data_IF_903379571356
#
_entry.id   IF_903379571356
#
_cell.length_a   1.000
_cell.length_b   1.000
_cell.length_c   1.000
_cell.angle_alpha   90.00
_cell.angle_beta   90.00
_cell.angle_gamma   90.00
#
_symmetry.space_group_name_H-M   'P 1'
#
loop_
_entity.id
_entity.type
_entity.pdbx_description
1 polymer ?
#
# COMPACT_ATOMS: atom_id res chain seq x y z
N UNK A 1 61.66 29.78 -20.88
CA UNK A 1 60.07 30.05 -20.93
C UNK A 1 59.92 28.51 -21.01
N UNK A 2 59.46 27.38 -20.40
CA UNK A 2 59.18 25.61 -20.62
C UNK A 2 57.69 25.89 -20.24
N UNK A 3 56.65 25.51 -21.48
CA UNK A 3 55.58 25.60 -21.32
C UNK A 3 54.90 23.69 -21.28
N UNK A 4 54.34 24.19 -20.19
CA UNK A 4 53.37 22.57 -19.40
C UNK A 4 52.51 22.44 -20.52
N UNK A 5 52.02 21.58 -21.52
CA UNK A 5 51.10 21.16 -21.97
C UNK A 5 50.24 20.56 -21.03
N UNK A 6 48.85 21.35 -20.05
CA UNK A 6 47.75 20.86 -19.46
C UNK A 6 47.21 19.38 -19.86
N UNK A 7 47.27 18.36 -19.30
CA UNK A 7 46.17 17.41 -19.40
C UNK A 7 45.49 17.31 -18.75
N UNK A 8 44.08 17.91 -19.19
CA UNK A 8 42.69 17.60 -19.23
C UNK A 8 42.09 16.52 -18.90
N UNK A 9 42.31 15.89 -17.93
CA UNK A 9 41.56 14.69 -17.58
C UNK A 9 40.14 14.31 -17.84
N UNK A 10 39.59 14.56 -18.63
CA UNK A 10 38.33 14.15 -19.15
C UNK A 10 37.79 13.11 -17.66
N UNK A 11 37.11 13.64 -16.30
CA UNK A 11 36.31 12.38 -15.35
C UNK A 11 35.30 11.99 -16.34
N UNK A 12 34.87 10.58 -16.53
CA UNK A 12 33.41 10.26 -16.77
C UNK A 12 32.49 10.53 -15.48
N UNK A 13 31.41 11.76 -15.94
CA UNK A 13 30.32 11.78 -14.96
C UNK A 13 29.97 10.46 -14.99
N UNK A 14 30.46 9.81 -14.44
CA UNK A 14 29.17 8.55 -13.61
C UNK A 14 27.74 8.99 -13.12
N UNK A 15 26.78 9.39 -14.40
CA UNK A 15 25.75 9.68 -14.23
C UNK A 15 25.00 8.66 -13.42
N UNK A 16 24.75 8.73 -11.68
CA UNK A 16 24.24 7.90 -10.86
C UNK A 16 22.90 7.14 -11.52
N UNK A 17 22.92 6.28 -12.23
CA UNK A 17 22.09 5.60 -12.49
C UNK A 17 20.70 5.67 -12.42
N UNK A 18 20.09 6.49 -13.13
CA UNK A 18 19.02 6.87 -13.89
C UNK A 18 17.79 5.42 -13.67
N UNK A 19 17.94 4.66 -12.77
CA UNK A 19 16.45 3.99 -12.52
C UNK A 19 15.36 4.30 -12.86
N UNK A 20 14.95 4.55 -13.73
CA UNK A 20 12.95 4.10 -14.01
C UNK A 20 12.74 4.49 -12.76
N UNK A 21 12.59 5.45 -12.38
CA UNK A 21 11.55 5.84 -11.07
C UNK A 21 9.99 4.59 -11.24
N UNK A 22 9.80 4.03 -9.92
CA UNK A 22 8.41 3.48 -10.56
C UNK A 22 6.96 4.63 -10.46
N UNK A 23 7.58 5.91 -10.10
CA UNK A 23 6.74 7.06 -9.97
C UNK A 23 6.69 7.16 -11.96
N UNK A 24 7.49 7.43 -12.52
CA UNK A 24 7.54 7.71 -13.78
C UNK A 24 6.30 6.41 -14.80
N UNK A 25 6.70 5.26 -14.56
CA UNK A 25 6.10 4.51 -14.65
C UNK A 25 4.48 4.46 -14.59
N UNK A 26 3.89 4.70 -13.46
CA UNK A 26 2.99 4.53 -12.89
C UNK A 26 2.27 5.81 -13.85
N UNK A 27 2.90 7.32 -13.95
CA UNK A 27 2.62 8.52 -14.75
C UNK A 27 2.40 8.06 -16.08
N UNK A 28 3.38 7.35 -16.55
CA UNK A 28 3.48 7.48 -17.99
C UNK A 28 2.25 6.63 -18.68
N UNK A 29 2.36 5.09 -17.61
CA UNK A 29 0.78 4.67 -18.07
C UNK A 29 -0.29 5.20 -17.53
N UNK A 30 -0.52 6.03 -16.65
CA UNK A 30 -1.57 7.01 -16.41
C UNK A 30 -2.70 6.05 -15.51
N UNK A 31 -1.80 5.12 -14.70
CA UNK A 31 -2.65 4.45 -13.98
C UNK A 31 -1.89 3.60 -12.36
N UNK A 32 -2.75 3.50 -11.58
CA UNK A 32 -1.66 2.55 -10.28
C UNK A 32 -2.44 1.91 -10.30
N UNK A 33 -1.46 0.05 -10.59
CA UNK A 33 -1.89 -0.84 -10.18
C UNK A 33 -1.91 -1.48 -8.94
N UNK A 34 -2.99 -1.58 -8.40
CA UNK A 34 -3.29 -2.28 -6.64
C UNK A 34 -3.34 -3.13 -6.78
N UNK A 35 -2.36 -4.45 -6.21
CA UNK A 35 -3.07 -5.75 -5.71
C UNK A 35 -3.58 -5.50 -4.37
N UNK A 36 -5.22 -6.73 -4.75
CA UNK A 36 -5.57 -7.18 -3.09
C UNK A 36 -6.66 -8.59 -3.66
N UNK A 37 -6.79 -9.16 -2.50
CA UNK A 37 -7.97 -9.79 -2.58
C UNK A 37 -9.61 -9.70 -2.27
N UNK A 38 -10.54 -10.16 -2.54
CA UNK A 38 -11.98 -9.78 -2.56
C UNK A 38 -12.89 -10.24 -2.01
N UNK A 39 -12.33 -11.19 -0.99
CA UNK A 39 -12.98 -12.10 0.08
C UNK A 39 -13.24 -11.12 1.41
N UNK A 40 -12.77 -10.02 1.71
CA UNK A 40 -12.50 -9.72 3.20
C UNK A 40 -13.43 -8.38 3.27
N UNK A 41 -14.55 -8.68 3.77
CA UNK A 41 -16.00 -7.68 4.35
C UNK A 41 -15.30 -6.89 5.37
N UNK A 42 -14.89 -5.64 6.11
CA UNK A 42 -15.57 -4.96 5.21
C UNK A 42 -14.55 -3.83 4.39
N UNK A 43 -13.29 -5.20 3.78
CA UNK A 43 -12.29 -4.22 3.66
C UNK A 43 -12.08 -4.05 2.32
N UNK A 44 -11.93 -5.35 1.40
CA UNK A 44 -12.20 -5.45 0.50
C UNK A 44 -12.91 -6.80 -0.43
N UNK A 45 -14.32 -6.40 -0.46
CA UNK A 45 -14.67 -7.65 -1.16
C UNK A 45 -15.43 -7.51 -2.50
N UNK A 46 -16.37 -8.23 -3.33
CA UNK A 46 -17.51 -8.20 -3.79
C UNK A 46 -18.38 -8.07 -3.46
N UNK A 47 -19.51 -7.01 -4.27
CA UNK A 47 -20.98 -6.89 -3.52
C UNK A 47 -21.68 -6.79 -5.48
N UNK A 48 -22.46 -7.78 -5.06
CA UNK A 48 -23.08 -7.89 -6.95
C UNK A 48 -22.09 -8.07 -7.95
N UNK A 49 -20.81 -8.46 -7.39
CA UNK A 49 -19.58 -8.90 -8.38
C UNK A 49 -18.66 -7.17 -8.63
N UNK A 50 -19.43 -6.52 -7.74
CA UNK A 50 -18.12 -5.27 -8.17
C UNK A 50 -17.53 -5.24 -7.35
N UNK A 51 -16.46 -4.67 -6.84
CA UNK A 51 -15.45 -4.64 -5.76
C UNK A 51 -15.61 -3.38 -5.34
N UNK A 52 -15.71 -3.73 -3.92
CA UNK A 52 -16.31 -2.53 -3.06
C UNK A 52 -15.61 -2.69 -1.41
N UNK A 53 -15.45 -1.90 -0.73
CA UNK A 53 -15.04 -2.23 0.65
C UNK A 53 -14.26 -0.87 1.22
N UNK A 54 -13.42 -0.91 2.01
CA UNK A 54 -12.68 0.27 2.67
C UNK A 54 -10.92 0.33 1.59
N UNK A 55 -10.74 -1.01 1.22
CA UNK A 55 -9.59 -0.77 1.06
C UNK A 55 -9.39 -0.42 -0.59
N UNK A 56 -10.64 -0.48 -1.14
CA UNK A 56 -11.34 -0.22 -2.74
C UNK A 56 -10.76 1.19 -2.67
N UNK A 57 -12.04 1.67 -2.06
CA UNK A 57 -12.01 3.18 -1.51
C UNK A 57 -10.67 3.93 -1.48
N UNK A 58 -9.95 3.50 -0.89
CA UNK A 58 -8.55 4.14 -0.12
C UNK A 58 -8.28 3.88 -1.49
N UNK A 59 -7.85 2.67 -2.19
CA UNK A 59 -6.96 2.72 -3.43
C UNK A 59 -7.31 3.54 -4.77
N UNK A 60 -8.48 3.84 -4.09
CA UNK A 60 -9.27 5.10 -5.65
C UNK A 60 -9.20 6.41 -5.06
N UNK A 61 -8.65 6.67 -3.90
CA UNK A 61 -8.48 8.13 -3.58
C UNK A 61 -6.56 8.17 -3.46
N UNK A 62 -6.12 7.28 -3.22
CA UNK A 62 -4.66 7.56 -3.39
C UNK A 62 -4.31 7.48 -5.03
N UNK A 63 -4.98 6.47 -5.97
CA UNK A 63 -4.89 6.74 -7.35
C UNK A 63 -4.98 8.25 -7.94
N UNK A 64 -6.13 8.83 -7.23
CA UNK A 64 -6.86 10.69 -7.35
C UNK A 64 -5.60 11.17 -7.17
N UNK A 65 -5.23 11.12 -5.68
CA UNK A 65 -4.02 12.27 -5.70
C UNK A 65 -2.76 12.25 -6.40
N UNK A 66 -2.84 10.70 -6.91
CA UNK A 66 -1.13 10.82 -8.46
C UNK A 66 -1.83 11.25 -9.58
N UNK A 67 -3.08 11.65 -9.82
CA UNK A 67 -3.81 12.17 -11.18
C UNK A 67 -3.69 10.61 -11.79
N UNK A 68 -3.69 9.69 -11.29
CA UNK A 68 -4.03 8.42 -12.25
C UNK A 68 -5.10 7.49 -11.55
N UNK A 69 -5.37 6.58 -12.76
CA UNK A 69 -6.60 5.56 -12.54
C UNK A 69 -6.34 4.51 -12.10
N UNK A 70 -6.86 3.87 -10.77
CA UNK A 70 -7.33 2.74 -10.39
C UNK A 70 -7.16 1.53 -10.72
N UNK A 71 -6.27 0.67 -11.19
CA UNK A 71 -6.59 -0.36 -11.77
C UNK A 71 -6.39 -1.88 -10.63
N UNK A 72 -7.45 -2.06 -10.46
CA UNK A 72 -7.49 -3.25 -9.14
C UNK A 72 -7.33 -4.33 -9.48
N UNK A 73 -6.14 -5.02 -9.88
CA UNK A 73 -6.02 -6.66 -9.58
C UNK A 73 -6.29 -7.60 -8.79
N UNK A 74 -7.43 -8.62 -8.71
CA UNK A 74 -8.01 -9.56 -8.03
C UNK A 74 -7.22 -10.55 -7.67
N UNK A 75 -5.86 -10.86 -6.82
CA UNK A 75 -5.20 -11.87 -6.74
C UNK A 75 -5.08 -13.27 -5.59
N UNK A 76 -4.93 -13.76 -5.40
CA UNK A 76 -4.58 -14.44 -3.79
C UNK A 76 -3.60 -14.23 -3.60
N UNK A 77 -2.93 -14.73 -1.49
CA UNK A 77 -2.41 -13.89 -0.97
C UNK A 77 -0.96 -14.50 -1.09
N UNK A 78 -0.72 -15.43 -2.09
CA UNK A 78 0.04 -16.47 -2.47
C UNK A 78 1.32 -15.36 -3.75
N UNK A 79 0.61 -14.78 -4.33
CA UNK A 79 1.09 -14.22 -5.54
C UNK A 79 1.26 -12.54 -5.16
N UNK A 80 0.33 -11.93 -4.18
CA UNK A 80 0.15 -10.80 -3.85
C UNK A 80 1.44 -10.08 -3.26
N UNK A 81 2.00 -10.45 -2.78
CA UNK A 81 3.52 -9.27 -2.39
C UNK A 81 4.87 -10.41 -3.04
N UNK A 82 4.49 -11.39 -4.27
CA UNK A 82 5.59 -11.47 -4.97
C UNK A 82 5.29 -11.04 -6.02
N UNK A 83 4.22 -10.06 -6.64
CA UNK A 83 4.00 -9.53 -7.61
C UNK A 83 4.07 -8.29 -7.27
N UNK A 84 3.91 -7.31 -6.23
CA UNK A 84 4.26 -6.37 -5.57
C UNK A 84 6.01 -6.17 -5.56
N UNK A 85 6.67 -7.41 -5.50
CA UNK A 85 8.16 -7.35 -5.25
C UNK A 85 8.96 -7.67 -6.73
N UNK A 86 8.23 -7.67 -7.62
CA UNK A 86 8.22 -8.33 -8.86
C UNK A 86 8.24 -6.59 -9.86
N UNK A 87 7.34 -6.13 -9.39
CA UNK A 87 6.91 -5.28 -10.28
C UNK A 87 5.41 -5.18 -10.91
N UNK A 88 5.21 -6.33 -10.75
CA UNK A 88 3.77 -6.68 -11.60
C UNK A 88 2.55 -6.01 -10.92
N UNK A 89 2.56 -5.61 -10.03
CA UNK A 89 1.37 -4.26 -9.15
C UNK A 89 2.59 -3.37 -8.30
N UNK A 90 2.06 -2.24 -8.55
CA UNK A 90 2.79 -0.99 -7.95
C UNK A 90 2.58 -1.22 -6.11
N UNK A 91 1.44 -0.70 -5.69
CA UNK A 91 1.25 -1.47 -4.63
C UNK A 91 0.32 -2.24 -4.04
N UNK A 92 0.33 -3.03 -2.90
CA UNK A 92 -1.01 -3.74 -2.57
C UNK A 92 -1.78 -3.40 -1.31
N UNK A 93 -3.07 -3.12 -1.27
CA UNK A 93 -3.66 -2.80 -0.28
C UNK A 93 -4.70 -3.91 0.05
N UNK A 94 -3.95 -5.14 0.97
CA UNK A 94 -4.86 -5.83 1.58
C UNK A 94 -4.89 -6.37 2.73
N UNK A 95 -5.19 -5.47 3.62
CA UNK A 95 -5.08 -4.90 5.63
C UNK A 95 -3.51 -5.85 5.82
N UNK A 96 -2.78 -5.34 5.19
CA UNK A 96 -1.09 -5.81 5.39
C UNK A 96 -0.28 -4.63 6.28
N UNK A 97 -0.06 -6.18 8.01
CA UNK A 97 0.34 -5.66 9.48
C UNK A 97 1.93 -5.75 8.47
N UNK A 98 2.63 -4.17 9.20
CA UNK A 98 3.87 -4.21 9.15
C UNK A 98 5.18 -5.09 9.99
N UNK A 99 5.56 -6.14 9.43
CA UNK A 99 6.70 -7.03 10.41
C UNK A 99 7.88 -7.03 9.41
N UNK A 100 8.75 -7.37 10.65
CA UNK A 100 10.65 -6.57 10.18
C UNK A 100 10.71 -7.78 9.13
N UNK A 101 10.85 -8.86 9.20
CA UNK A 101 10.71 -9.84 7.74
C UNK A 101 10.02 -9.22 6.19
N UNK A 102 8.96 -8.41 6.24
CA UNK A 102 8.24 -7.57 5.01
C UNK A 102 9.20 -6.52 4.77
N UNK A 103 9.61 -6.06 6.07
CA UNK A 103 10.64 -4.66 5.82
C UNK A 103 11.98 -5.01 4.73
N UNK A 104 12.20 -5.83 5.30
CA UNK A 104 13.57 -6.47 4.30
C UNK A 104 13.47 -6.50 3.55
N UNK A 105 12.08 -6.95 2.78
CA UNK A 105 11.50 -6.82 1.24
C UNK A 105 11.05 -6.07 0.65
N UNK A 106 10.63 -5.53 1.30
CA UNK A 106 9.75 -4.24 0.97
C UNK A 106 9.46 -2.86 1.30
N UNK A 107 9.32 -1.49 0.95
CA UNK A 107 9.24 -0.04 1.33
C UNK A 107 7.68 -0.04 1.57
N UNK A 108 7.33 0.65 2.97
CA UNK A 108 5.77 0.64 3.05
C UNK A 108 5.53 2.49 3.20
N UNK A 109 4.34 2.49 3.12
CA UNK A 109 3.73 4.00 3.53
C UNK A 109 3.41 3.98 5.06
N UNK A 110 3.36 5.46 5.71
CA UNK A 110 2.81 5.23 6.68
C UNK A 110 1.43 4.82 7.09
N UNK A 111 1.42 3.92 8.50
CA UNK A 111 -0.32 3.17 8.35
C UNK A 111 -1.47 4.32 8.25
N UNK A 112 -1.89 3.11 7.45
CA UNK A 112 -3.67 4.08 7.08
C UNK A 112 -4.25 3.92 8.12
N UNK A 113 -4.38 2.66 8.94
CA UNK A 113 -5.48 2.35 10.22
C UNK A 113 -4.28 1.80 11.31
N UNK A 114 -4.46 2.38 12.19
CA UNK A 114 -4.19 2.22 13.86
C UNK A 114 -5.34 1.17 14.27
N UNK A 115 -5.42 -0.10 14.71
CA UNK A 115 -6.49 -0.08 15.32
C UNK A 115 -5.56 -1.60 16.54
N UNK A 116 -6.87 -1.89 17.27
CA UNK A 116 -6.63 -2.97 18.38
C UNK A 116 -7.12 -4.58 17.62
N UNK A 117 -5.97 -5.42 17.86
CA UNK A 117 -5.65 -6.73 17.03
C UNK A 117 -7.51 -7.24 17.76
N UNK A 118 -7.87 -6.76 18.65
CA UNK A 118 -9.47 -7.62 18.89
C UNK A 118 -10.86 -7.49 18.23
N UNK A 119 -10.45 -5.61 17.80
CA UNK A 119 -11.41 -5.38 16.81
C UNK A 119 -11.52 -5.52 15.22
N UNK A 120 -10.17 -6.10 14.85
CA UNK A 120 -9.94 -6.62 13.62
C UNK A 120 -10.83 -8.39 13.70
N UNK A 121 -10.53 -8.97 14.82
CA UNK A 121 -10.30 -10.38 15.53
C UNK A 121 -12.47 -10.70 15.40
N UNK A 122 -12.69 -9.26 16.25
CA UNK A 122 -14.08 -9.39 16.42
C UNK A 122 -14.94 -9.31 15.29
N UNK A 123 -14.76 -8.56 13.83
CA UNK A 123 -15.48 -8.41 12.77
C UNK A 123 -15.04 -9.14 11.96
N UNK A 124 -14.31 -10.29 11.98
CA UNK A 124 -14.07 -10.96 10.95
C UNK A 124 -13.84 -12.50 11.81
N UNK A 125 -13.94 -13.53 10.48
CA UNK A 125 -13.96 -14.86 10.42
C UNK A 125 -12.39 -14.45 9.62
N UNK A 126 -11.64 -15.79 10.59
CA UNK A 126 -10.00 -14.93 10.49
C UNK A 126 -9.45 -15.46 9.17
N UNK A 127 -9.14 -14.66 8.44
CA UNK A 127 -8.68 -15.55 6.77
C UNK A 127 -7.82 -14.30 6.03
N UNK A 128 -7.07 -13.16 6.91
CA UNK A 128 -5.92 -12.42 6.40
C UNK A 128 -5.01 -13.10 6.81
N UNK A 129 -4.37 -13.56 6.17
CA UNK A 129 -2.90 -14.69 6.16
C UNK A 129 -1.60 -13.90 6.71
N UNK A 130 -1.50 -12.52 6.54
CA UNK A 130 -0.17 -11.94 7.02
C UNK A 130 -1.02 -11.69 8.50
N UNK A 131 -1.76 -11.11 9.01
CA UNK A 131 -2.47 -10.76 9.91
C UNK A 131 -2.49 -12.14 11.16
N UNK A 132 -2.76 -13.21 10.58
CA UNK A 132 -2.89 -14.40 10.84
C UNK A 132 -1.43 -14.86 11.07
N UNK A 133 -0.33 -15.34 10.57
CA UNK A 133 0.80 -15.33 10.52
C UNK A 133 0.95 -14.49 11.83
N UNK A 134 0.90 -13.27 11.82
CA UNK A 134 1.51 -12.24 12.57
C UNK A 134 0.84 -12.50 14.34
N UNK A 135 -0.06 -13.06 14.22
CA UNK A 135 -0.90 -13.96 15.58
C UNK A 135 -0.61 -15.22 15.73
N UNK A 136 -0.20 -15.91 14.80
CA UNK A 136 0.05 -17.47 14.88
C UNK A 136 1.42 -17.45 15.55
N UNK A 137 2.53 -16.70 15.01
CA UNK A 137 4.33 -16.50 15.44
C UNK A 137 4.00 -15.81 17.00
N UNK A 138 3.21 -14.87 17.51
CA UNK A 138 3.23 -14.65 18.57
C UNK A 138 1.87 -13.98 18.99
N UNK A 139 1.22 -15.58 19.91
CA UNK A 139 -0.52 -15.34 20.43
C UNK A 139 -0.32 -13.51 21.55
N UNK A 140 -1.31 -12.53 20.51
CA UNK A 140 -1.06 -11.62 21.25
C UNK A 140 -1.42 -11.54 23.17
N UNK A 141 -0.12 -11.52 23.94
CA UNK A 141 -0.46 -11.03 25.20
C UNK A 141 -0.91 -9.94 25.29
N UNK A 142 -1.02 -8.94 24.86
CA UNK A 142 -1.12 -7.73 24.50
C UNK A 142 -2.05 -7.02 23.55
N UNK A 143 -2.87 -6.01 23.90
CA UNK A 143 -4.04 -5.04 22.63
C UNK A 143 -3.30 -3.97 22.17
N UNK A 144 -1.75 -4.49 22.01
CA UNK A 144 -1.33 -3.43 20.89
C UNK A 144 -1.84 -3.19 19.53
N UNK A 145 -1.55 -1.67 19.18
CA UNK A 145 -2.08 -1.41 17.80
C UNK A 145 -1.41 -2.17 16.55
N UNK A 146 -2.65 -3.13 15.89
CA UNK A 146 -2.05 -3.22 14.82
C UNK A 146 -2.02 -2.39 13.49
N UNK A 147 -0.94 -1.91 13.14
CA UNK A 147 -0.35 -0.75 12.02
C UNK A 147 -0.62 -1.29 10.84
N UNK A 148 -1.78 -0.97 9.94
CA UNK A 148 -2.10 -1.74 8.52
C UNK A 148 -1.43 -0.31 7.35
N UNK A 149 -0.09 -1.35 6.57
CA UNK A 149 0.42 -0.20 5.89
C UNK A 149 0.33 -0.42 4.25
N UNK A 150 0.90 0.31 3.52
CA UNK A 150 0.87 -0.55 1.55
C UNK A 150 2.31 -0.64 1.69
N UNK A 151 2.78 -2.17 1.46
CA UNK A 151 4.12 -2.36 1.03
C UNK A 151 3.94 -1.54 -0.64
N UNK A 152 5.28 -1.15 -0.71
CA UNK A 152 5.63 -1.40 -2.42
C UNK A 152 7.13 -1.47 -2.77
N UNK A 153 7.64 -1.82 -3.83
CA UNK A 153 8.81 -2.46 -4.28
C UNK A 153 9.95 -1.16 -3.88
N UNK A 154 11.03 -2.15 -2.62
CA UNK A 154 12.19 -1.45 -2.02
C UNK A 154 13.06 -0.75 -3.32
N UNK A 155 13.37 0.08 -2.68
CA UNK A 155 14.07 1.34 -3.47
C UNK A 155 13.47 2.64 -4.29
N UNK A 156 12.34 2.55 -3.75
CA UNK A 156 12.08 3.50 -4.81
C UNK A 156 11.02 5.09 -3.61
N UNK A 157 12.31 6.05 -3.46
CA UNK A 157 12.11 6.89 -2.40
C UNK A 157 11.26 8.26 -3.32
N UNK A 158 11.26 8.23 -4.89
CA UNK A 158 10.17 9.25 -5.27
C UNK A 158 8.92 8.99 -4.81
N UNK A 159 8.66 7.39 -6.08
CA UNK A 159 7.53 6.89 -5.49
C UNK A 159 6.59 7.06 -3.61
N UNK A 160 7.99 6.50 -2.93
CA UNK A 160 7.65 6.30 -1.54
C UNK A 160 7.00 8.12 -1.30
N UNK A 161 7.98 8.75 -1.61
CA UNK A 161 7.55 10.68 -1.04
C UNK A 161 6.15 11.05 -1.77
N UNK A 162 5.72 10.30 -2.72
CA UNK A 162 4.16 10.80 -4.05
C UNK A 162 3.35 9.85 -2.99
N UNK A 163 3.27 8.83 -3.04
CA UNK A 163 2.09 7.94 -2.27
C UNK A 163 2.26 8.37 -0.59
N UNK A 164 3.33 8.68 -0.06
CA UNK A 164 3.30 9.37 1.52
C UNK A 164 2.65 10.65 1.59
N UNK A 165 2.64 11.94 0.56
CA UNK A 165 1.90 13.18 0.33
C UNK A 165 0.31 13.11 -0.01
N UNK A 166 0.44 11.88 -0.71
CA UNK A 166 -0.63 11.54 -1.36
C UNK A 166 -1.93 10.97 -0.36
N UNK A 167 -1.53 9.84 0.50
CA UNK A 167 -2.13 9.78 1.95
C UNK A 167 -2.32 10.53 2.66
N UNK A 168 -1.44 11.41 3.15
CA UNK A 168 -1.13 12.73 4.12
C UNK A 168 -2.29 13.54 3.60
N UNK A 169 -2.35 14.09 2.42
CA UNK A 169 -3.77 14.63 1.78
C UNK A 169 -4.62 14.11 2.50
N UNK A 170 -4.98 12.85 1.91
CA UNK A 170 -6.44 11.86 2.21
C UNK A 170 -6.24 12.05 3.90
N UNK A 171 -5.59 12.26 4.78
CA UNK A 171 -5.54 12.49 5.85
C UNK A 171 -5.86 14.07 6.40
N UNK A 172 -5.00 14.70 6.31
CA UNK A 172 -5.56 16.11 6.68
C UNK A 172 -6.94 16.32 5.69
N UNK A 173 -7.41 16.35 4.81
CA UNK A 173 -8.91 16.93 4.67
C UNK A 173 -10.15 16.04 5.13
N UNK A 174 -9.80 14.95 5.88
CA UNK A 174 -10.76 13.78 6.11
C UNK A 174 -11.24 13.07 5.80
N UNK A 175 -11.10 12.63 4.93
CA UNK A 175 -11.45 12.02 3.67
C UNK A 175 -11.19 10.32 4.26
N UNK A 176 -9.82 9.58 4.97
CA UNK A 176 -9.98 8.75 5.99
C UNK A 176 -10.59 8.60 7.10
N UNK A 177 -10.81 9.71 7.43
CA UNK A 177 -12.20 9.38 8.47
C UNK A 177 -13.24 9.03 8.26
N UNK A 178 -13.94 9.74 6.80
CA UNK A 178 -14.83 9.43 6.45
C UNK A 178 -14.67 8.16 5.80
N UNK A 179 -14.08 7.27 5.19
CA UNK A 179 -14.05 6.04 5.08
C UNK A 179 -13.82 4.63 6.18
N UNK A 180 -13.07 5.40 7.49
CA UNK A 180 -13.04 4.56 8.60
C UNK A 180 -14.47 4.60 9.04
N UNK A 181 -15.21 5.93 9.38
CA UNK A 181 -16.54 5.75 9.86
C UNK A 181 -17.77 5.14 9.08
N UNK A 182 -17.64 5.70 7.21
CA UNK A 182 -18.71 4.75 6.29
C UNK A 182 -18.73 2.97 6.46
N UNK A 183 -16.94 2.53 6.12
CA UNK A 183 -17.09 0.79 6.76
C UNK A 183 -16.30 0.41 7.60
N UNK A 184 -15.86 1.18 8.95
CA UNK A 184 -15.45 0.40 10.39
C UNK A 184 -16.14 0.88 11.46
N UNK A 185 -17.17 1.76 11.13
CA UNK A 185 -17.67 2.91 12.40
C UNK A 185 -18.98 1.52 13.11
N UNK A 186 -19.37 1.95 14.45
CA UNK A 186 -19.96 0.63 14.98
C UNK A 186 -21.98 0.98 14.74
N UNK A 187 -21.79 1.74 13.17
CA UNK A 187 -22.55 1.14 12.35
C UNK A 187 -23.15 0.70 11.26
N UNK A 188 -21.67 0.24 10.70
CA UNK A 188 -21.32 -0.51 9.75
C UNK A 188 -22.01 -1.99 8.99
N UNK A 189 -22.53 -2.36 10.64
CA UNK A 189 -22.43 -3.46 10.52
C UNK A 189 -24.39 -3.73 10.59
N UNK A 190 -25.01 -2.57 10.41
CA UNK A 190 -26.84 -2.37 9.77
C UNK A 190 -26.57 -2.41 8.39
N UNK A 191 -27.02 -4.06 7.49
CA UNK A 191 -27.30 -4.27 6.12
C UNK A 191 -28.04 -3.07 6.02
N UNK A 192 -28.56 -2.50 4.45
CA UNK A 192 -29.34 -1.71 4.31
C UNK A 192 -30.94 -1.87 4.33
N UNK A 193 -31.41 -1.51 4.59
CA UNK A 193 -32.86 -2.02 5.35
C UNK A 193 -33.45 -2.06 3.43
N UNK A 194 -34.05 -2.83 3.40
CA UNK A 194 -35.17 -2.48 1.82
C UNK A 194 -35.93 -1.15 1.91
#
# INVERSE_FOLDING_TARGET
MRFLPGLICLLPLLSPLAHAEMIDDVNDRGELRIALEANTPPFNFKDDGQLSGFEVELGQLLANELDVRADFVVTDSDDLLNGVESGKYDIAINHIAVTPDLKDRFDFSEPYIHTNAQLIAQKEEPRSILLVQSLTEEKPKDRSPVSLAIPFQKGNPAFHASLENALQRIKADGRLEALEQKWLGADAGVAPKP
#
